data_IF_171114822937
#
_entry.id   IF_171114822937
#
_cell.length_a   1.000
_cell.length_b   1.000
_cell.length_c   1.000
_cell.angle_alpha   90.00
_cell.angle_beta   90.00
_cell.angle_gamma   90.00
#
_symmetry.space_group_name_H-M   'P 1'
#
loop_
_entity.id
_entity.type
_entity.pdbx_description
1 polymer ?
#
# COMPACT_ATOMS: atom_id res chain seq x y z
N UNK A 1 10.26 -9.85 3.12
CA UNK A 1 9.35 -9.56 2.12
C UNK A 1 9.38 -11.03 0.98
N UNK A 2 7.90 -10.32 0.84
CA UNK A 2 7.15 -11.10 0.46
C UNK A 2 7.79 -11.41 -0.99
N UNK A 3 8.44 -13.12 -1.74
CA UNK A 3 9.14 -13.39 -2.84
C UNK A 3 8.00 -13.72 -3.67
N UNK A 4 7.39 -12.37 -4.42
CA UNK A 4 5.91 -12.87 -4.93
C UNK A 4 5.30 -11.94 -6.01
N UNK A 5 5.59 -11.61 -7.19
CA UNK A 5 4.92 -11.08 -8.21
C UNK A 5 3.98 -10.70 -7.54
N UNK A 6 3.78 -9.31 -7.24
CA UNK A 6 2.74 -8.62 -6.75
C UNK A 6 1.35 -9.01 -7.41
N UNK A 7 0.31 -9.30 -6.53
CA UNK A 7 -0.85 -9.71 -7.46
C UNK A 7 -1.08 -8.60 -7.82
N UNK A 8 -2.78 -8.71 -8.43
CA UNK A 8 -3.61 -7.41 -8.64
C UNK A 8 -4.44 -7.42 -7.08
N UNK A 9 -4.87 -6.59 -6.47
CA UNK A 9 -5.95 -6.74 -5.17
C UNK A 9 -7.20 -6.75 -6.02
N UNK A 10 -7.67 -7.78 -5.62
CA UNK A 10 -9.26 -7.93 -6.17
C UNK A 10 -10.07 -6.86 -5.40
N UNK A 11 -10.04 -6.08 -5.72
CA UNK A 11 -11.34 -4.51 -5.57
C UNK A 11 -12.32 -4.37 -5.57
N UNK A 12 -13.06 -4.81 -3.87
CA UNK A 12 -14.70 -5.38 -4.18
C UNK A 12 -15.39 -3.81 -3.50
N UNK A 13 -14.89 -2.65 -3.84
CA UNK A 13 -15.36 -1.34 -3.17
C UNK A 13 -14.92 -1.56 -1.39
N UNK A 14 -13.65 -2.43 -1.23
CA UNK A 14 -13.58 -2.69 0.13
C UNK A 14 -12.47 -1.74 0.90
N UNK A 15 -12.61 -1.34 1.92
CA UNK A 15 -11.38 -0.74 2.77
C UNK A 15 -10.24 -1.93 2.92
N UNK A 16 -8.55 -1.49 2.61
CA UNK A 16 -7.62 -1.95 3.03
C UNK A 16 -6.64 -1.13 3.75
N UNK A 17 -6.23 -1.83 5.09
CA UNK A 17 -5.37 -1.28 4.81
C UNK A 17 -3.72 -1.83 4.28
N UNK A 18 -2.78 -0.72 4.02
CA UNK A 18 -2.05 -1.35 2.47
C UNK A 18 -0.80 -0.43 3.17
N UNK A 19 0.54 -1.07 3.31
CA UNK A 19 2.04 -0.43 3.26
C UNK A 19 2.62 -0.20 1.88
N UNK A 20 1.89 1.12 1.26
CA UNK A 20 3.07 1.34 0.22
C UNK A 20 5.18 1.35 0.24
N UNK A 21 5.36 0.25 -0.55
CA UNK A 21 6.61 0.20 -0.34
C UNK A 21 7.82 0.41 -2.01
N UNK A 22 6.85 0.36 -2.89
CA UNK A 22 7.52 1.31 -4.46
C UNK A 22 6.08 1.70 -4.88
N UNK A 23 6.71 2.70 -5.24
CA UNK A 23 5.53 3.68 -6.35
C UNK A 23 6.17 3.89 -7.40
N UNK A 24 5.64 3.77 -9.35
CA UNK A 24 6.04 3.82 -10.09
C UNK A 24 4.92 4.70 -11.31
N UNK A 25 5.60 5.60 -11.67
CA UNK A 25 4.87 6.68 -12.42
C UNK A 25 4.74 6.28 -13.40
N UNK A 26 3.47 5.54 -13.98
CA UNK A 26 3.29 5.25 -15.46
C UNK A 26 2.75 6.13 -16.64
N UNK A 27 2.85 7.40 -16.45
CA UNK A 27 2.25 8.53 -17.18
C UNK A 27 0.69 8.34 -17.36
N UNK A 28 0.14 10.39 -17.54
CA UNK A 28 -1.13 10.27 -18.30
C UNK A 28 -2.29 10.46 -16.56
N UNK A 29 -0.82 11.27 -15.55
CA UNK A 29 -1.44 11.29 -14.25
C UNK A 29 -1.79 10.40 -13.50
N UNK A 30 -1.50 9.01 -13.89
CA UNK A 30 -1.44 8.05 -12.74
C UNK A 30 -0.46 7.48 -12.45
N UNK A 31 -0.43 6.76 -11.01
CA UNK A 31 1.23 6.27 -10.49
C UNK A 31 0.36 4.19 -9.81
N UNK A 32 0.99 3.77 -10.82
CA UNK A 32 1.14 2.62 -10.10
C UNK A 32 2.06 2.08 -8.14
N UNK A 33 0.92 2.07 -7.79
CA UNK A 33 1.28 2.09 -6.33
C UNK A 33 1.35 0.33 -5.93
N UNK A 34 2.52 -0.02 -5.45
CA UNK A 34 3.05 -1.40 -5.02
C UNK A 34 3.22 -1.27 -3.98
N UNK A 35 2.26 -1.86 -2.93
CA UNK A 35 2.25 -2.11 -1.83
C UNK A 35 1.90 -3.63 -1.01
N UNK A 36 2.04 -3.72 0.53
CA UNK A 36 1.65 -4.99 1.23
C UNK A 36 0.70 -4.64 2.16
N UNK A 37 -0.67 -5.73 1.67
CA UNK A 37 -1.53 -5.95 2.35
C UNK A 37 -1.48 -6.26 4.37
N UNK A 38 -1.78 -5.02 4.94
CA UNK A 38 -1.52 -5.39 6.50
C UNK A 38 -3.03 -5.58 6.79
N UNK A 39 -3.00 -6.88 7.22
CA UNK A 39 -4.31 -7.26 8.62
C UNK A 39 -4.36 -7.09 9.55
N UNK A 40 -5.06 -5.88 9.94
CA UNK A 40 -4.96 -5.53 11.40
C UNK A 40 -5.70 -6.61 12.19
N UNK A 41 -6.67 -7.82 11.84
CA UNK A 41 -7.11 -8.70 13.01
C UNK A 41 -5.44 -9.65 13.29
N UNK A 42 -4.46 -9.81 12.42
CA UNK A 42 -3.57 -10.41 13.06
C UNK A 42 -1.97 -10.08 13.00
N UNK A 43 -2.21 -8.75 12.89
CA UNK A 43 -0.98 -8.02 12.96
C UNK A 43 0.17 -8.55 11.30
N UNK A 44 0.04 -8.84 10.67
CA UNK A 44 1.19 -9.66 9.90
C UNK A 44 0.49 -8.97 8.31
N UNK A 45 1.49 -8.76 7.93
CA UNK A 45 0.96 -8.99 5.87
C UNK A 45 0.81 -10.13 5.24
N UNK A 46 -0.14 -10.30 5.02
CA UNK A 46 -1.07 -10.79 3.99
C UNK A 46 -0.15 -11.59 2.86
N UNK A 47 0.14 -10.42 2.10
CA UNK A 47 0.57 -10.72 0.33
C UNK A 47 0.82 -8.96 0.16
N UNK A 48 1.53 -9.00 -1.06
CA UNK A 48 2.13 -8.25 -1.74
C UNK A 48 1.15 -8.10 -3.20
N UNK A 49 0.19 -6.74 -3.26
CA UNK A 49 -0.65 -6.55 -4.22
C UNK A 49 -0.06 -4.99 -5.07
N UNK A 50 -0.81 -4.88 -6.20
CA UNK A 50 -0.32 -3.39 -6.65
C UNK A 50 -2.03 -2.37 -6.88
N UNK A 51 -1.97 -1.58 -6.94
CA UNK A 51 -3.13 -0.72 -7.31
C UNK A 51 -2.45 0.32 -8.26
N UNK A 52 -3.67 1.07 -8.56
CA UNK A 52 -3.42 2.42 -9.56
C UNK A 52 -3.90 3.51 -8.84
N UNK A 53 -2.99 4.92 -8.42
CA UNK A 53 -3.55 5.90 -8.26
C UNK A 53 -3.33 7.20 -8.92
N UNK A 54 -4.55 8.39 -8.71
CA UNK A 54 -3.98 9.22 -9.32
C UNK A 54 -2.50 9.79 -9.03
N UNK A 55 -1.67 10.65 -9.28
CA UNK A 55 -0.78 11.22 -8.96
C UNK A 55 -0.78 12.45 -7.89
N UNK A 56 -2.29 12.62 -7.06
CA UNK A 56 -2.31 13.25 -5.88
C UNK A 56 -2.06 12.57 -5.07
N UNK A 57 -3.05 11.64 -5.47
CA UNK A 57 -3.31 10.33 -3.87
C UNK A 57 -2.15 9.66 -4.06
N UNK A 58 -1.37 9.73 -5.00
CA UNK A 58 -0.04 8.86 -4.38
C UNK A 58 1.41 9.86 -4.55
N UNK A 59 1.01 11.15 -4.00
CA UNK A 59 2.07 12.51 -3.49
C UNK A 59 1.45 11.71 -2.08
N UNK A 60 0.11 12.07 -1.76
CA UNK A 60 0.10 11.06 -0.50
C UNK A 60 0.30 10.19 0.56
N UNK A 61 0.64 9.06 -0.42
CA UNK A 61 1.13 7.45 -0.50
C UNK A 61 2.51 7.80 -0.10
N UNK A 62 3.43 8.30 1.37
CA UNK A 62 4.52 8.35 1.55
C UNK A 62 4.98 7.06 2.05
N UNK A 63 6.02 6.66 1.34
CA UNK A 63 7.05 5.34 1.56
C UNK A 63 7.24 5.15 3.49
N UNK A 64 6.54 4.23 3.63
CA UNK A 64 7.47 3.86 4.97
C UNK A 64 5.87 3.77 6.22
N UNK A 65 4.81 4.60 5.89
CA UNK A 65 4.11 4.71 6.55
C UNK A 65 2.98 3.33 6.09
N UNK A 66 1.61 3.66 6.79
CA UNK A 66 0.31 2.35 6.67
C UNK A 66 -0.92 3.18 6.31
N UNK A 67 -1.42 3.37 5.10
CA UNK A 67 -2.99 3.92 4.93
C UNK A 67 -3.72 3.16 4.62
N UNK A 68 -5.04 3.60 5.16
CA UNK A 68 -6.11 2.78 5.09
C UNK A 68 -6.52 3.62 3.85
N UNK A 69 -7.14 3.08 2.78
CA UNK A 69 -7.82 3.20 1.40
C UNK A 69 -8.31 2.51 0.95
N UNK A 70 -9.53 3.27 0.40
CA UNK A 70 -10.42 2.52 0.00
C UNK A 70 -10.29 2.38 -1.45
N UNK A 71 -10.65 0.61 -2.12
CA UNK A 71 -10.59 0.36 -3.02
C UNK A 71 -11.93 0.56 -4.07
N UNK A 72 -11.63 0.62 -5.48
CA UNK A 72 -12.44 0.64 -6.76
C UNK A 72 -13.23 -0.52 -6.44
N UNK A 73 -14.93 -0.79 -7.21
CA UNK A 73 -15.58 -1.85 -7.09
C UNK A 73 -15.18 -2.89 -8.66
N UNK A 74 -13.81 -2.27 -8.74
CA UNK A 74 -13.46 -2.94 -10.32
C UNK A 74 -12.05 -4.03 -10.05
N UNK A 75 -12.65 -5.47 -9.98
CA UNK A 75 -11.38 -6.27 -9.82
C UNK A 75 -11.05 -6.32 -10.59
N UNK A 76 -10.59 -5.48 -12.04
CA UNK A 76 -9.77 -5.70 -13.16
C UNK A 76 -8.91 -4.90 -13.31
N UNK A 77 -8.89 -3.73 -12.59
CA UNK A 77 -8.45 -2.40 -12.38
C UNK A 77 -8.47 -1.91 -10.86
N UNK A 78 -7.55 -2.45 -10.02
CA UNK A 78 -7.65 -1.74 -8.50
C UNK A 78 -7.13 -0.39 -8.49
N UNK A 79 -8.35 0.38 -8.42
CA UNK A 79 -7.68 1.87 -7.81
C UNK A 79 -8.11 2.27 -7.11
N UNK A 80 -7.19 3.10 -5.83
CA UNK A 80 -7.31 3.63 -4.97
C UNK A 80 -8.21 5.39 -4.88
N UNK A 81 -9.29 4.79 -4.96
CA UNK A 81 -10.47 6.10 -4.77
C UNK A 81 -9.99 7.19 -3.66
N UNK A 82 -10.04 7.02 -2.70
CA UNK A 82 -9.87 8.13 -1.83
C UNK A 82 -8.52 7.37 -0.30
N UNK A 83 -7.69 7.67 0.30
CA UNK A 83 -7.13 7.82 1.41
C UNK A 83 -8.41 7.99 2.80
N UNK A 84 -8.82 6.79 3.40
CA UNK A 84 -9.72 7.39 4.49
C UNK A 84 -9.06 7.68 5.85
N UNK A 85 -7.57 6.78 6.11
CA UNK A 85 -6.63 7.12 7.49
C UNK A 85 -5.51 6.87 6.99
N UNK A 86 -4.58 7.53 7.81
CA UNK A 86 -3.44 7.46 8.04
C UNK A 86 -3.43 6.18 9.54
N UNK A 87 -3.18 4.30 8.69
CA UNK A 87 -2.60 3.86 10.15
C UNK A 87 -0.78 3.86 10.29
N UNK A 88 -1.31 3.80 11.48
CA UNK A 88 0.60 3.39 11.95
C UNK A 88 0.37 1.99 12.38
N UNK A 89 1.25 1.36 11.06
CA UNK A 89 2.12 0.03 10.74
C UNK A 89 3.36 0.36 11.40
N UNK A 90 3.40 -1.11 12.36
CA UNK A 90 4.46 -1.25 12.22
C UNK A 90 5.79 -1.52 11.16
N UNK A 91 6.15 -0.59 11.39
CA UNK A 91 8.04 -0.25 10.41
C UNK A 91 8.58 -1.93 10.74
N UNK A 92 8.49 -2.71 9.59
CA UNK A 92 9.15 -3.84 9.80
C UNK A 92 10.40 -3.65 10.56
N UNK A 93 10.90 -4.02 11.51
CA UNK A 93 11.98 -3.24 12.44
C UNK A 93 13.17 -3.19 11.61
N UNK A 94 13.72 -2.05 11.36
CA UNK A 94 14.75 -1.61 10.83
C UNK A 94 15.43 -2.28 12.15
N UNK A 95 16.09 -3.00 12.15
CA UNK A 95 17.10 -3.35 13.23
C UNK A 95 17.93 -1.82 13.47
N UNK A 96 17.33 -1.51 15.42
CA UNK A 96 18.02 -0.37 15.63
C UNK A 96 19.28 -0.29 15.60
N UNK A 97 19.70 0.72 14.94
CA UNK A 97 21.07 1.33 14.73
C UNK A 97 21.65 1.19 15.97
N UNK A 98 22.76 0.80 16.31
CA UNK A 98 23.25 0.55 17.36
C UNK A 98 23.76 2.03 17.57
N UNK A 99 23.47 2.77 18.21
CA UNK A 99 24.27 3.85 18.94
C UNK A 99 25.81 3.29 19.28
N UNK A 100 26.72 3.34 19.12
CA UNK A 100 27.75 3.61 19.76
C UNK A 100 27.95 4.90 20.66
N UNK A 101 28.56 4.35 21.57
CA UNK A 101 28.50 5.36 23.66
C UNK A 101 29.37 6.84 22.23
#
# INVERSE_FOLDING_TARGET
>A
MVEGAATRFPAKGQLAVIRPYRKNLLGGGEEKVRFDIFNEGTHVYVESSYAFASTDLAGELHRQHGYRVRFNDDPQYPQILEIVEEVPIPKPLALPRSTPE
#
